data_IF_804567508626
#
_entry.id   IF_804567508626
#
_cell.length_a   1.000
_cell.length_b   1.000
_cell.length_c   1.000
_cell.angle_alpha   90.00
_cell.angle_beta   90.00
_cell.angle_gamma   90.00
#
_symmetry.space_group_name_H-M   'P 1'
#
loop_
_entity.id
_entity.type
_entity.pdbx_description
1 polymer ?
#
# COMPACT_ATOMS: atom_id res chain seq x y z
N UNK A 1 -0.33 -12.55 4.87
CA UNK A 1 0.11 -12.26 6.01
C UNK A 1 0.72 -10.98 6.55
N UNK A 2 0.33 -10.18 5.32
CA UNK A 2 0.13 -8.52 5.64
C UNK A 2 -1.59 -8.18 6.32
N UNK A 3 -2.73 -9.07 5.60
CA UNK A 3 -3.78 -8.93 5.89
C UNK A 3 -4.38 -9.45 7.53
N UNK A 4 -3.35 -10.27 8.01
CA UNK A 4 -3.30 -10.98 9.38
C UNK A 4 -3.09 -9.17 10.28
N UNK A 5 -1.67 -8.87 9.80
CA UNK A 5 -1.31 -7.93 10.54
C UNK A 5 -2.22 -6.35 10.43
N UNK A 6 -2.95 -6.08 9.54
CA UNK A 6 -3.51 -5.28 9.73
C UNK A 6 -5.10 -5.95 9.68
N UNK A 7 -5.30 -5.61 10.77
CA UNK A 7 -6.70 -5.68 11.38
C UNK A 7 -8.19 -4.88 10.40
N UNK A 8 -7.63 -3.65 10.48
CA UNK A 8 -8.55 -2.88 9.72
C UNK A 8 -8.29 -2.81 8.29
N UNK A 9 -7.70 -3.04 7.42
CA UNK A 9 -7.27 -3.62 5.93
C UNK A 9 -8.44 -3.49 5.41
N UNK A 10 -8.97 -2.26 4.55
CA UNK A 10 -10.24 -2.48 3.89
C UNK A 10 -10.13 -1.60 2.82
N UNK A 11 -10.97 -2.22 1.76
CA UNK A 11 -10.77 -1.70 0.05
C UNK A 11 -11.12 -0.13 0.34
N UNK A 12 -11.90 0.68 0.92
CA UNK A 12 -12.06 1.93 1.01
C UNK A 12 -11.28 2.60 2.13
N UNK A 13 -10.48 3.64 1.39
CA UNK A 13 -9.71 4.81 2.83
C UNK A 13 -11.09 5.24 3.80
N UNK A 14 -11.48 4.77 4.89
CA UNK A 14 -11.78 5.40 5.77
C UNK A 14 -11.37 4.64 7.41
N UNK A 15 -11.56 6.02 8.82
CA UNK A 15 -10.99 5.60 9.65
C UNK A 15 -12.32 4.85 10.28
N UNK A 16 -11.86 3.37 10.68
CA UNK A 16 -12.96 2.55 11.63
C UNK A 16 -12.48 2.65 13.19
N UNK A 17 -13.47 4.54 13.49
CA UNK A 17 -12.95 4.95 15.00
C UNK A 17 -13.92 4.28 15.45
N UNK A 18 -15.25 3.38 14.85
CA UNK A 18 -15.87 2.84 16.29
C UNK A 18 -15.02 1.29 16.24
N UNK A 19 -14.14 1.04 15.63
CA UNK A 19 -13.03 -0.08 15.49
C UNK A 19 -12.54 -0.20 16.68
N UNK A 20 -11.64 1.23 17.34
CA UNK A 20 -10.80 1.55 17.77
C UNK A 20 -9.38 1.78 16.74
N UNK A 21 -9.64 2.02 15.95
CA UNK A 21 -8.76 1.71 14.48
C UNK A 21 -7.12 2.33 15.25
N UNK A 22 -6.66 1.41 15.31
CA UNK A 22 -5.03 1.50 15.90
C UNK A 22 -3.55 1.31 14.25
N UNK A 23 -2.82 2.36 14.51
CA UNK A 23 -1.88 2.18 13.55
C UNK A 23 -1.18 0.51 13.47
N UNK A 24 -1.61 0.05 12.75
CA UNK A 24 -0.37 -1.05 12.68
C UNK A 24 1.09 -1.15 12.33
N UNK A 25 1.47 -0.95 13.39
CA UNK A 25 3.55 -0.60 13.06
C UNK A 25 4.12 -2.16 13.45
N UNK A 26 3.77 -3.10 13.12
CA UNK A 26 4.61 -4.29 13.82
C UNK A 26 4.64 -5.26 12.18
N UNK A 27 5.78 -5.91 12.75
CA UNK A 27 5.89 -6.64 11.70
C UNK A 27 6.13 -6.35 9.98
N UNK A 28 5.85 -6.85 9.05
CA UNK A 28 5.81 -5.69 7.39
C UNK A 28 5.77 -4.83 7.39
N UNK A 29 5.40 -4.11 8.65
CA UNK A 29 4.61 -2.58 8.50
C UNK A 29 5.66 -2.02 8.91
N UNK A 30 6.46 -2.48 9.41
CA UNK A 30 7.52 -1.81 10.31
C UNK A 30 8.86 -1.66 9.07
N UNK A 31 8.44 -2.45 8.05
CA UNK A 31 9.60 -1.78 6.79
C UNK A 31 8.94 -1.26 5.40
N UNK A 32 7.73 -1.88 5.23
CA UNK A 32 6.97 -1.46 3.99
C UNK A 32 5.79 -0.79 4.26
N UNK A 33 5.14 0.60 4.30
CA UNK A 33 3.77 0.88 4.44
C UNK A 33 2.42 0.71 3.88
N UNK A 34 2.89 0.19 2.61
CA UNK A 34 1.85 -0.56 1.90
C UNK A 34 2.23 -2.32 1.32
N UNK A 35 2.45 -2.92 1.93
CA UNK A 35 2.98 -4.48 1.22
C UNK A 35 1.85 -5.03 0.26
N UNK A 36 0.69 -4.65 0.74
CA UNK A 36 -0.50 -5.19 0.08
C UNK A 36 -0.13 -4.92 -1.68
N UNK A 37 -0.02 -3.39 -2.16
CA UNK A 37 0.10 -2.72 -3.29
C UNK A 37 1.36 -3.65 -3.74
N UNK A 38 2.28 -3.95 -3.40
CA UNK A 38 3.31 -4.71 -3.75
C UNK A 38 2.74 -6.09 -4.53
N UNK A 39 2.36 -6.80 -3.93
CA UNK A 39 1.54 -8.03 -3.70
C UNK A 39 0.56 -7.92 -4.98
N UNK A 40 -0.22 -6.79 -5.12
CA UNK A 40 -1.04 -6.84 -6.21
C UNK A 40 -0.46 -6.50 -7.36
N UNK A 41 0.55 -5.79 -7.71
CA UNK A 41 1.65 -5.29 -8.46
C UNK A 41 2.58 -6.47 -9.38
N UNK A 42 3.00 -7.68 -8.25
CA UNK A 42 3.40 -8.51 -8.53
C UNK A 42 2.11 -9.65 -9.59
N UNK A 43 1.20 -9.62 -8.98
CA UNK A 43 -0.08 -10.60 -9.39
C UNK A 43 -0.48 -10.20 -10.66
N UNK A 44 -0.66 -8.79 -11.03
CA UNK A 44 -0.83 -8.13 -12.20
C UNK A 44 -0.10 -8.48 -13.33
N UNK A 45 1.22 -7.94 -13.01
CA UNK A 45 1.96 -8.09 -14.05
C UNK A 45 2.96 -9.75 -13.97
N UNK A 46 2.16 -10.58 -12.82
CA UNK A 46 2.38 -11.99 -13.50
C UNK A 46 1.49 -12.65 -14.65
N UNK A 47 0.15 -12.70 -14.23
CA UNK A 47 -0.65 -12.69 -15.10
C UNK A 47 -0.47 -11.95 -16.21
N UNK A 48 0.13 -10.83 -16.64
CA UNK A 48 0.02 -10.27 -17.85
C UNK A 48 0.90 -10.91 -18.45
N UNK A 49 1.91 -11.44 -17.85
CA UNK A 49 3.34 -11.95 -18.34
C UNK A 49 2.81 -13.65 -18.67
N UNK A 50 2.16 -13.78 -17.90
CA UNK A 50 1.67 -15.68 -17.99
C UNK A 50 0.49 -15.88 -19.18
N UNK A 51 0.06 -14.53 -20.04
CA UNK A 51 -0.81 -14.38 -20.91
C UNK A 51 0.04 -13.76 -22.16
N UNK A 52 1.27 -14.37 -22.24
CA UNK A 52 2.50 -14.02 -23.00
C UNK A 52 2.46 -12.56 -23.94
N UNK A 53 2.06 -11.35 -23.18
CA UNK A 53 1.38 -9.99 -23.59
C UNK A 53 2.66 -9.48 -22.86
N UNK A 54 3.79 -9.22 -23.45
CA UNK A 54 5.33 -8.31 -22.82
C UNK A 54 4.46 -6.65 -22.99
N UNK A 55 4.34 -6.57 -23.98
CA UNK A 55 3.45 -5.24 -24.30
C UNK A 55 2.50 -4.98 -23.33
N UNK A 56 1.38 -5.67 -23.01
CA UNK A 56 0.64 -5.53 -22.08
C UNK A 56 0.63 -5.48 -20.90
N UNK A 57 2.16 -6.49 -20.38
CA UNK A 57 2.83 -6.54 -18.99
C UNK A 57 3.49 -5.33 -18.71
N UNK A 58 4.27 -3.96 -19.85
CA UNK A 58 4.43 -3.02 -20.03
C UNK A 58 3.55 -2.03 -19.14
N UNK A 59 2.21 -1.85 -20.49
CA UNK A 59 1.87 -0.84 -19.80
C UNK A 59 0.71 -1.19 -18.49
N UNK A 60 0.29 -2.21 -18.45
CA UNK A 60 -0.59 -2.68 -17.14
C UNK A 60 0.19 -2.56 -15.79
N UNK A 61 1.94 -3.18 -15.90
CA UNK A 61 2.68 -2.22 -14.51
C UNK A 61 2.90 -0.38 -14.73
N UNK A 62 3.16 -0.10 -15.34
CA UNK A 62 3.31 1.13 -15.73
C UNK A 62 1.95 1.86 -15.24
N UNK A 63 0.78 1.63 -15.56
CA UNK A 63 -0.27 2.01 -15.20
C UNK A 63 -1.09 1.92 -13.60
N UNK A 64 -0.45 0.61 -13.62
CA UNK A 64 -0.45 0.27 -11.99
C UNK A 64 0.05 0.87 -11.01
N UNK A 65 1.52 1.24 -11.05
CA UNK A 65 2.16 1.77 -10.24
C UNK A 65 1.78 3.48 -10.16
N UNK A 66 1.37 4.19 -11.26
CA UNK A 66 0.81 5.56 -11.50
C UNK A 66 -0.96 5.59 -10.84
N UNK A 67 -1.30 4.78 -10.69
CA UNK A 67 -2.61 4.44 -9.85
C UNK A 67 -2.22 3.85 -8.16
N UNK A 68 -1.37 3.35 -7.61
CA UNK A 68 -1.32 2.71 -6.73
C UNK A 68 -0.01 3.99 -5.72
N UNK A 69 0.25 4.64 -6.64
CA UNK A 69 1.18 6.25 -5.93
C UNK A 69 0.30 6.96 -5.82
N UNK A 70 -0.36 7.24 -6.96
CA UNK A 70 -1.75 8.14 -6.54
C UNK A 70 -2.64 8.06 -5.28
N UNK A 71 -3.15 6.77 -5.29
CA UNK A 71 -4.21 6.17 -4.50
C UNK A 71 -3.26 6.27 -2.83
N UNK A 72 -1.98 5.58 -2.88
CA UNK A 72 -1.43 5.81 -2.12
C UNK A 72 -1.44 7.40 -1.06
N UNK A 73 -1.20 8.46 -2.03
CA UNK A 73 -0.99 9.81 -1.57
C UNK A 73 -2.04 10.24 -1.28
N UNK A 74 -3.33 9.62 -1.90
CA UNK A 74 -4.58 9.90 -0.66
C UNK A 74 -4.88 9.37 0.51
N UNK A 75 -4.47 8.23 0.71
CA UNK A 75 -4.50 7.38 1.82
C UNK A 75 -3.72 7.66 2.71
N UNK A 76 -2.31 7.65 2.67
CA UNK A 76 -1.74 8.59 3.35
C UNK A 76 -1.79 10.42 4.02
N UNK A 77 -2.51 11.14 3.29
CA UNK A 77 -2.81 12.42 3.53
C UNK A 77 -4.15 12.40 4.15
N UNK A 78 -5.06 11.31 4.34
CA UNK A 78 -6.18 11.38 4.96
C UNK A 78 -5.29 10.35 6.04
N UNK A 79 -4.70 9.56 6.46
CA UNK A 79 -4.14 8.80 7.51
C UNK A 79 -3.45 9.85 8.67
N UNK A 80 -2.55 10.95 7.82
CA UNK A 80 -1.78 12.13 8.34
C UNK A 80 -2.66 12.76 9.16
N UNK A 81 -4.02 13.07 8.55
CA UNK A 81 -5.17 14.42 8.96
C UNK A 81 -5.95 13.66 10.77
N UNK A 82 -6.17 12.14 10.08
CA UNK A 82 -7.36 11.60 11.18
C UNK A 82 -6.81 10.51 12.39
N UNK A 83 -5.54 10.00 11.79
CA UNK A 83 -5.13 8.91 12.26
C UNK A 83 -4.04 9.19 13.22
N UNK A 84 -3.93 9.78 14.61
CA UNK A 84 -3.01 10.15 15.25
C UNK A 84 -1.24 9.00 15.58
N UNK A 85 -0.72 9.80 15.30
CA UNK A 85 0.63 8.41 15.18
C UNK A 85 1.06 8.39 14.05
N UNK A 86 0.24 8.61 12.97
CA UNK A 86 0.79 8.13 11.38
C UNK A 86 1.97 9.22 10.97
N UNK A 87 1.91 10.53 11.22
CA UNK A 87 3.19 10.91 10.55
C UNK A 87 4.58 10.98 11.24
N UNK A 88 4.50 10.29 12.69
CA UNK A 88 5.63 10.09 13.26
C UNK A 88 6.00 8.21 12.89
N UNK A 89 5.02 7.73 12.39
CA UNK A 89 5.60 6.10 11.60
C UNK A 89 5.74 6.52 9.96
N UNK A 90 5.19 7.57 9.26
CA UNK A 90 5.62 7.71 8.36
C UNK A 90 7.48 8.18 8.22
N UNK A 91 7.64 9.10 9.10
CA UNK A 91 9.10 9.50 9.53
C UNK A 91 10.38 8.00 9.92
N UNK A 92 9.27 6.36 10.72
CA UNK A 92 10.26 5.74 10.99
C UNK A 92 10.01 4.56 9.60
N UNK A 93 9.37 4.53 8.69
CA UNK A 93 8.96 3.79 7.95
C UNK A 93 9.57 4.36 6.67
N UNK A 94 10.41 5.12 6.10
CA UNK A 94 10.56 5.18 4.72
C UNK A 94 9.88 4.99 2.96
N UNK A 95 9.81 3.72 3.50
CA UNK A 95 9.81 3.04 2.25
C UNK A 95 8.48 1.97 2.04
N UNK A 96 7.95 2.80 0.91
CA UNK A 96 5.97 3.06 0.25
C UNK A 96 5.33 1.79 0.73
N UNK A 97 6.51 1.25 -0.79
CA UNK A 97 6.15 -0.26 -1.23
C UNK A 97 6.76 -0.83 -2.72
N UNK A 98 7.62 0.26 -2.68
CA UNK A 98 8.90 0.09 -3.38
C UNK A 98 10.08 0.34 -2.94
N UNK A 99 11.20 -0.02 -3.24
CA UNK A 99 12.75 0.32 -2.67
C UNK A 99 12.75 1.35 -4.04
N UNK A 100 13.39 2.60 -3.30
CA UNK A 100 13.33 4.17 -4.17
C UNK A 100 12.21 5.02 -4.45
N UNK A 101 10.94 4.59 -3.81
CA UNK A 101 9.42 5.24 -3.94
C UNK A 101 9.69 5.59 -2.21
N UNK A 102 10.02 6.64 -1.56
CA UNK A 102 9.81 7.48 -0.52
C UNK A 102 8.27 8.49 -0.13
#
# INVERSE_FOLDING_TARGET
>A
MSMLQNEYAAPTVHIQEAAGHKLADSGIYSHVRHPMYLGFLLFTSGTTLWLGSIAATLFATIALIAATVYRIHVEEATLCEELLGYKAYTEKVKTRYLPFIY
#
